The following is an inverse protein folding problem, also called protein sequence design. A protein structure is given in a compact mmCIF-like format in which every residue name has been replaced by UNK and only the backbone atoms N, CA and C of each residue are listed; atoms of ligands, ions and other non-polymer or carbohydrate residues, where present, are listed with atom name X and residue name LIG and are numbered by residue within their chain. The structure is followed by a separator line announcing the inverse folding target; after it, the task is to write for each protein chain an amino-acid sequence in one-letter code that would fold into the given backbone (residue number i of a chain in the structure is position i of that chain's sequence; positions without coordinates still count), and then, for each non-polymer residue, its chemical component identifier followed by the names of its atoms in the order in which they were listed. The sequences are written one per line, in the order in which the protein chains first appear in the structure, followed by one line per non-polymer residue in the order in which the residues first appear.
data_IF_761681730046
#
_entry.id   IF_761681730046
#
_cell.length_a   1.000
_cell.length_b   1.000
_cell.length_c   1.000
_cell.angle_alpha   90.00
_cell.angle_beta   90.00
_cell.angle_gamma   90.00
#
_symmetry.space_group_name_H-M   'P 1'
#
loop_
_entity.id
_entity.type
_entity.pdbx_description
1 polymer ?
#
# COMPACT_ATOMS: atom_id res chain seq x y z
N UNK A 1 -12.72 20.99 6.93
CA UNK A 1 -11.26 20.21 6.85
C UNK A 1 -11.12 18.97 7.58
N UNK A 2 -10.72 17.84 6.88
CA UNK A 2 -10.46 16.52 7.20
C UNK A 2 -9.63 16.19 8.68
N UNK A 3 -9.67 16.84 9.65
CA UNK A 3 -9.10 16.33 10.93
C UNK A 3 -7.52 16.06 11.31
N UNK A 4 -6.94 16.47 10.31
CA UNK A 4 -5.34 16.30 10.00
C UNK A 4 -4.48 17.36 9.87
N UNK A 5 -3.46 17.21 10.40
CA UNK A 5 -2.06 18.17 10.13
C UNK A 5 -1.45 17.91 9.13
N UNK A 6 -0.64 18.68 7.88
CA UNK A 6 0.47 18.31 7.80
C UNK A 6 1.27 18.41 7.98
N UNK A 7 2.34 17.25 7.94
CA UNK A 7 3.73 17.77 8.96
C UNK A 7 4.90 16.94 8.36
N UNK A 8 6.24 17.12 8.42
CA UNK A 8 6.86 16.35 7.71
C UNK A 8 7.14 15.18 8.79
N UNK A 9 8.13 14.26 7.66
CA UNK A 9 8.10 13.22 8.21
C UNK A 9 8.82 12.81 9.44
N UNK A 10 9.94 13.59 9.87
CA UNK A 10 11.09 13.68 10.95
C UNK A 10 10.07 14.38 11.78
N UNK A 11 9.08 15.06 11.86
CA UNK A 11 8.46 15.09 12.91
C UNK A 11 7.43 14.31 12.91
N UNK A 12 6.99 13.66 12.69
CA UNK A 12 5.72 12.48 12.30
C UNK A 12 5.91 11.41 13.15
N UNK A 13 7.22 10.81 12.99
CA UNK A 13 7.36 9.44 13.33
C UNK A 13 7.92 9.37 14.85
N UNK A 14 8.71 10.15 15.08
CA UNK A 14 8.95 10.24 16.62
C UNK A 14 7.79 10.33 18.15
N UNK A 15 6.92 10.83 17.56
CA UNK A 15 5.27 11.49 18.49
C UNK A 15 4.36 10.27 18.02
N UNK A 16 4.31 9.40 16.87
CA UNK A 16 3.33 8.73 16.45
C UNK A 16 2.95 7.26 17.00
N UNK A 17 1.87 6.80 17.70
CA UNK A 17 2.30 5.62 18.14
C UNK A 17 1.50 4.33 17.12
N UNK A 18 1.12 5.12 15.61
CA UNK A 18 0.60 4.20 15.31
C UNK A 18 0.30 4.85 13.48
N UNK A 19 1.34 3.84 13.19
CA UNK A 19 1.69 4.92 11.31
C UNK A 19 1.40 4.42 10.08
N UNK A 20 0.18 4.50 9.43
CA UNK A 20 -0.42 3.78 8.25
C UNK A 20 0.12 4.04 6.66
N UNK A 21 0.82 2.95 5.79
CA UNK A 21 0.95 3.49 4.44
C UNK A 21 -0.38 3.47 3.72
N UNK A 22 -0.62 4.44 2.57
CA UNK A 22 -1.59 4.71 1.69
C UNK A 22 -1.01 5.69 0.37
N UNK A 23 0.05 4.64 -0.13
CA UNK A 23 0.61 5.35 -1.36
C UNK A 23 0.61 4.33 -2.56
N UNK A 24 0.62 4.67 -3.83
CA UNK A 24 1.28 3.26 -4.14
C UNK A 24 2.70 3.27 -4.06
N UNK A 25 3.35 2.00 -4.91
CA UNK A 25 4.59 1.79 -5.27
C UNK A 25 5.13 2.29 -6.37
N UNK A 26 5.89 3.20 -6.35
CA UNK A 26 6.87 4.04 -7.12
C UNK A 26 8.48 3.72 -6.88
N UNK A 27 9.02 4.15 -7.55
CA UNK A 27 10.62 4.39 -7.26
C UNK A 27 10.86 5.34 -6.55
N UNK A 28 10.13 5.94 -6.16
CA UNK A 28 10.29 6.42 -4.87
C UNK A 28 10.13 6.33 -3.45
N UNK A 29 9.10 5.41 -3.65
CA UNK A 29 8.57 4.95 -2.42
C UNK A 29 8.74 3.57 -2.27
N UNK A 30 10.07 2.86 -3.07
CA UNK A 30 10.49 1.34 -2.78
C UNK A 30 11.13 1.36 -1.89
N UNK A 31 10.99 0.74 -0.61
CA UNK A 31 11.53 0.63 0.64
C UNK A 31 11.84 1.56 1.07
N UNK A 32 11.34 2.90 1.13
CA UNK A 32 10.80 3.95 1.89
C UNK A 32 11.03 3.33 3.30
N UNK A 33 10.42 3.26 3.23
CA UNK A 33 10.13 2.05 5.26
C UNK A 33 11.17 1.65 5.25
N UNK A 34 12.37 2.02 5.15
CA UNK A 34 13.89 1.16 5.36
C UNK A 34 14.10 1.32 7.05
N UNK A 35 15.40 0.67 7.99
CA UNK A 35 15.57 0.61 8.79
C UNK A 35 16.13 2.12 9.44
N UNK A 36 16.18 3.31 8.42
CA UNK A 36 16.57 4.45 9.36
C UNK A 36 14.92 4.86 9.76
N UNK A 37 14.16 5.02 8.59
CA UNK A 37 12.62 5.12 8.83
C UNK A 37 11.96 4.58 10.51
N UNK A 38 12.39 3.18 10.30
CA UNK A 38 11.67 2.47 11.39
C UNK A 38 12.53 3.10 13.19
N UNK A 39 13.72 3.00 12.83
CA UNK A 39 14.81 3.60 13.79
C UNK A 39 14.04 4.96 14.48
N UNK A 40 13.21 6.10 13.77
CA UNK A 40 12.55 7.37 13.89
C UNK A 40 10.97 7.28 14.74
N UNK A 41 10.94 6.12 14.12
CA UNK A 41 9.23 5.45 14.69
C UNK A 41 9.75 5.39 15.99
N UNK A 42 8.21 5.94 16.74
CA UNK A 42 8.31 5.98 18.30
C UNK A 42 8.48 4.37 18.86
N UNK A 43 9.50 4.21 20.11
CA UNK A 43 9.53 2.62 20.69
C UNK A 43 8.25 2.60 21.18
N UNK A 44 7.95 0.79 20.90
CA UNK A 44 6.74 0.25 20.86
C UNK A 44 5.64 0.91 19.99
N UNK A 45 5.50 1.56 18.98
CA UNK A 45 4.44 1.80 18.31
C UNK A 45 4.27 0.81 17.30
N UNK A 46 3.16 1.41 16.21
CA UNK A 46 2.49 -0.24 15.47
C UNK A 46 2.68 0.26 13.85
N UNK A 47 2.75 -0.78 13.17
CA UNK A 47 3.09 -0.09 11.62
C UNK A 47 2.16 -1.28 11.04
N UNK A 48 1.12 0.00 10.07
CA UNK A 48 0.36 -0.86 9.45
C UNK A 48 0.69 -0.15 8.32
N UNK A 49 0.69 -1.55 6.91
CA UNK A 49 0.98 -1.50 5.38
C UNK A 49 -0.44 -2.17 4.99
N UNK A 50 -1.37 -1.14 3.99
CA UNK A 50 -2.21 -1.78 3.30
C UNK A 50 -1.94 -0.90 1.64
N UNK A 51 -1.51 -0.65 1.55
CA UNK A 51 -0.38 -0.03 0.47
C UNK A 51 0.05 -0.77 -0.83
N UNK A 52 1.01 -1.13 -0.50
CA UNK A 52 2.11 -2.39 -1.29
C UNK A 52 3.58 -2.85 -0.52
N UNK A 53 3.35 -4.07 -0.63
CA UNK A 53 4.96 -4.45 0.13
C UNK A 53 5.99 -4.04 -0.04
N UNK A 54 6.13 -3.73 -1.39
CA UNK A 54 7.47 -3.31 -1.67
C UNK A 54 7.81 -1.86 -1.55
N UNK A 55 6.74 -1.08 -0.37
CA UNK A 55 7.29 0.21 0.37
C UNK A 55 8.09 -0.24 1.33
N UNK A 56 7.94 -1.11 1.85
CA UNK A 56 8.85 -1.72 3.18
C UNK A 56 9.62 -2.63 3.17
N UNK A 57 10.93 -2.42 3.88
CA UNK A 57 12.49 -3.19 3.54
C UNK A 57 11.57 -4.10 4.50
N UNK A 58 11.38 -5.49 4.12
CA UNK A 58 10.74 -6.33 4.99
C UNK A 58 12.06 -6.89 5.76
N UNK A 59 13.13 -6.77 5.64
CA UNK A 59 14.14 -7.13 6.71
C UNK A 59 14.62 -6.46 7.74
N UNK A 60 14.29 -5.43 7.02
CA UNK A 60 14.36 -4.15 8.00
C UNK A 60 13.56 -4.30 9.13
N UNK A 61 11.39 -4.48 8.94
CA UNK A 61 11.09 -4.66 9.54
C UNK A 61 10.58 -6.02 10.57
N UNK A 62 11.32 -7.12 10.06
CA UNK A 62 11.33 -8.39 10.69
C UNK A 62 12.31 -7.78 11.91
N UNK A 63 13.60 -7.41 11.56
CA UNK A 63 14.63 -6.81 12.63
C UNK A 63 13.87 -6.06 13.41
N UNK A 64 13.44 -4.79 13.53
CA UNK A 64 12.24 -4.06 14.06
C UNK A 64 11.17 -4.55 14.96
N UNK A 65 10.91 -5.56 14.83
CA UNK A 65 9.70 -6.01 15.52
C UNK A 65 10.21 -7.31 16.25
N UNK A 66 11.39 -8.42 15.63
CA UNK A 66 12.19 -9.22 16.64
C UNK A 66 12.80 -8.08 17.96
N UNK A 67 13.59 -7.39 17.40
CA UNK A 67 14.13 -6.95 18.69
C UNK A 67 13.13 -5.60 19.63
N UNK A 68 11.78 -5.93 19.31
CA UNK A 68 10.62 -4.95 20.40
C UNK A 68 11.03 -3.34 19.79
N UNK A 69 11.51 -3.31 19.11
CA UNK A 69 11.29 -1.62 18.84
C UNK A 69 9.97 -1.34 18.13
N UNK A 70 9.44 -2.34 17.68
CA UNK A 70 8.15 -2.23 17.38
C UNK A 70 7.41 -2.69 17.88
N UNK A 71 6.06 -2.40 18.15
CA UNK A 71 5.31 -3.38 19.62
C UNK A 71 4.59 -4.66 18.34
N UNK A 72 4.41 -3.97 17.42
CA UNK A 72 3.48 -5.01 16.04
C UNK A 72 3.54 -4.70 15.14
N UNK A 73 3.22 -4.91 13.67
CA UNK A 73 2.24 -4.89 12.88
C UNK A 73 1.48 -5.01 12.04
N UNK A 74 0.12 -4.38 11.22
CA UNK A 74 -0.56 -4.84 10.68
C UNK A 74 -0.24 -4.78 9.07
N UNK A 75 -0.42 -6.40 8.54
CA UNK A 75 0.44 -6.67 7.20
C UNK A 75 -1.24 -6.23 6.05
N UNK A 76 -1.80 -6.03 5.20
CA UNK A 76 -2.54 -6.69 4.16
C UNK A 76 -1.66 -6.95 3.27
N UNK A 77 -0.36 -6.60 2.61
CA UNK A 77 0.49 -6.36 1.41
C UNK A 77 1.59 -7.31 2.30
N UNK A 78 2.40 -8.02 1.19
CA UNK A 78 3.92 -8.42 1.41
C UNK A 78 4.52 -8.18 0.43
N UNK A 79 5.83 -8.43 0.97
CA UNK A 79 6.84 -8.18 -0.70
C UNK A 79 6.79 -8.97 -1.76
N UNK A 80 6.64 -10.28 -1.06
CA UNK A 80 6.00 -11.48 -1.93
C UNK A 80 4.78 -12.08 -1.39
N UNK A 81 3.52 -12.08 -2.43
CA UNK A 81 2.66 -12.39 -2.16
C UNK A 81 2.05 -13.92 -3.40
N UNK A 82 1.80 -14.91 -2.69
CA UNK A 82 1.88 -15.50 -1.47
C UNK A 82 3.13 -15.58 -0.65
N UNK A 83 2.83 -15.48 0.61
CA UNK A 83 4.33 -15.27 1.50
C UNK A 83 4.61 -16.26 1.30
N UNK A 84 6.40 -15.59 1.39
CA UNK A 84 7.65 -16.95 1.08
C UNK A 84 8.94 -15.91 1.44
N UNK A 85 9.87 -16.51 1.57
CA UNK A 85 11.12 -15.99 1.96
C UNK A 85 11.12 -15.43 3.43
N UNK A 86 11.55 -14.33 3.86
CA UNK A 86 11.17 -13.10 4.37
C UNK A 86 10.07 -12.83 4.86
N UNK A 87 8.63 -12.48 3.74
CA UNK A 87 7.36 -12.16 4.10
C UNK A 87 7.10 -13.31 4.93
N UNK A 88 7.21 -15.11 4.72
CA UNK A 88 6.96 -15.82 5.37
C UNK A 88 7.55 -15.72 6.94
N UNK A 89 8.78 -15.12 7.25
CA UNK A 89 9.02 -15.16 8.57
C UNK A 89 8.36 -13.95 9.09
N UNK A 90 8.04 -13.04 8.50
CA UNK A 90 7.16 -11.81 9.25
C UNK A 90 5.74 -12.49 9.76
N UNK A 91 5.24 -12.66 8.53
CA UNK A 91 3.91 -13.41 8.97
C UNK A 91 3.69 -14.39 10.15
N UNK A 92 4.84 -15.12 10.12
CA UNK A 92 4.87 -15.89 11.55
C UNK A 92 4.95 -15.34 13.27
N UNK A 93 5.07 -13.93 13.09
CA UNK A 93 5.47 -13.49 14.48
C UNK A 93 4.32 -13.22 15.27
N UNK A 94 4.17 -13.37 16.23
CA UNK A 94 2.84 -13.49 16.89
C UNK A 94 2.38 -11.81 17.05
N UNK A 95 3.53 -11.13 17.27
CA UNK A 95 2.67 -9.73 16.87
C UNK A 95 2.40 -8.83 15.67
N UNK A 96 2.60 -9.91 14.43
CA UNK A 96 1.64 -9.42 13.43
C UNK A 96 0.66 -10.13 12.64
N UNK A 97 -0.17 -9.18 12.26
CA UNK A 97 -1.54 -9.56 11.96
C UNK A 97 -1.69 -9.55 10.29
N UNK A 98 -1.35 -10.25 9.55
CA UNK A 98 -1.32 -10.78 8.13
C UNK A 98 -2.24 -11.13 7.50
N UNK A 99 -2.70 -9.95 6.94
CA UNK A 99 -3.82 -10.42 5.59
C UNK A 99 -3.75 -10.77 4.38
N UNK A 100 -4.43 -11.42 3.18
CA UNK A 100 -3.96 -12.36 2.02
C UNK A 100 -4.30 -11.21 0.90
N UNK A 101 -3.92 -9.73 1.13
CA UNK A 101 -4.09 -8.67 -0.21
C UNK A 101 -5.80 -8.41 -0.42
N UNK A 102 -6.31 -8.20 0.78
CA UNK A 102 -8.00 -8.56 0.92
C UNK A 102 -8.59 -7.30 1.36
N UNK A 103 -7.76 -5.78 1.67
CA UNK A 103 -8.30 -4.63 1.68
C UNK A 103 -9.76 -4.33 0.54
N UNK A 104 -9.56 -5.14 -0.60
CA UNK A 104 -10.93 -4.58 -1.59
C UNK A 104 -12.33 -6.16 -1.64
N UNK A 105 -11.87 -6.77 -1.15
CA UNK A 105 -12.12 -8.16 -0.83
C UNK A 105 -14.02 -8.08 -0.25
N UNK A 106 -14.27 -6.67 -0.38
CA UNK A 106 -16.34 -6.45 -0.31
C UNK A 106 -17.17 -7.05 -1.10
N UNK A 107 -18.01 -7.72 -1.32
CA UNK A 107 -18.95 -8.31 -2.72
C UNK A 107 -18.59 -6.97 -3.21
N UNK A 108 -19.87 -5.53 -2.58
CA UNK A 108 -19.85 -4.10 -3.30
C UNK A 108 -18.91 -3.83 -4.04
N UNK A 109 -17.44 -4.07 -3.04
CA UNK A 109 -16.31 -3.24 -4.04
C UNK A 109 -15.88 -4.09 -5.21
N UNK A 110 -15.43 -5.83 -4.93
CA UNK A 110 -15.29 -5.98 -6.28
C UNK A 110 -16.46 -6.37 -7.36
N UNK A 111 -17.72 -5.96 -7.45
CA UNK A 111 -19.04 -5.71 -8.34
C UNK A 111 -18.65 -4.54 -8.87
N UNK A 112 -18.16 -3.34 -8.60
CA UNK A 112 -18.01 -2.19 -8.94
C UNK A 112 -16.94 -1.86 -9.82
N UNK A 113 -15.98 -2.93 -9.23
CA UNK A 113 -14.78 -3.08 -9.85
C UNK A 113 -14.99 -3.96 -10.95
N UNK A 114 -15.20 -4.96 -10.85
CA UNK A 114 -15.64 -5.91 -12.05
C UNK A 114 -16.43 -5.33 -13.46
N UNK A 115 -17.32 -4.20 -12.65
CA UNK A 115 -18.03 -3.72 -13.62
C UNK A 115 -17.33 -2.38 -14.62
N UNK A 116 -16.66 -1.78 -13.30
CA UNK A 116 -16.16 -0.78 -14.35
C UNK A 116 -15.09 -1.36 -15.36
N UNK A 117 -14.28 -2.16 -15.14
CA UNK A 117 -13.39 -3.16 -16.14
C UNK A 117 -14.02 -3.86 -17.29
N UNK A 118 -15.00 -4.02 -17.11
CA UNK A 118 -15.83 -4.39 -18.05
C UNK A 118 -16.66 -3.86 -19.03
N UNK A 119 -16.88 -2.24 -18.45
CA UNK A 119 -17.80 -1.06 -19.36
C UNK A 119 -15.91 -0.33 -19.67
N UNK A 120 -15.20 -0.39 -18.99
CA UNK A 120 -14.06 0.02 -20.20
C UNK A 120 -13.72 -0.55 -21.34
N UNK A 121 -13.50 -1.67 -21.39
CA UNK A 121 -13.63 -2.58 -23.01
C UNK A 121 -15.06 -1.95 -23.74
N UNK A 122 -16.22 -1.92 -23.02
CA UNK A 122 -17.07 -1.69 -24.19
C UNK A 122 -17.21 -0.19 -24.47
N UNK A 123 -16.78 0.90 -23.18
CA UNK A 123 -16.37 2.00 -23.94
C UNK A 123 -15.41 1.98 -24.90
N UNK A 124 -14.00 1.41 -25.12
CA UNK A 124 -13.20 1.10 -25.91
C UNK A 124 -13.89 0.73 -27.67
N UNK A 125 -14.40 -0.42 -27.45
CA UNK A 125 -14.74 -0.29 -28.76
C UNK A 125 -16.03 -0.13 -29.25
N UNK A 126 -16.82 1.14 -28.76
CA UNK A 126 -17.63 2.29 -28.77
C UNK A 126 -17.41 3.26 -29.44
N UNK A 127 -15.51 3.56 -29.02
CA UNK A 127 -14.79 4.35 -29.44
C UNK A 127 -15.12 6.08 -28.56
N UNK A 128 -15.61 5.45 -27.47
CA UNK A 128 -15.90 6.15 -26.29
C UNK A 128 -14.46 6.04 -25.21
N UNK A 129 -14.07 7.58 -24.84
CA UNK A 129 -12.84 6.89 -23.64
C UNK A 129 -13.41 6.45 -22.38
N UNK A 130 -12.93 5.49 -21.83
CA UNK A 130 -13.06 4.99 -20.55
C UNK A 130 -12.80 6.15 -18.87
N UNK A 131 -13.90 6.01 -18.00
CA UNK A 131 -13.79 6.71 -17.01
C UNK A 131 -12.40 6.81 -16.24
N UNK A 132 -12.07 5.66 -15.79
CA UNK A 132 -10.50 5.62 -14.95
C UNK A 132 -9.26 5.60 -15.80
N UNK A 133 -9.31 5.88 -17.03
CA UNK A 133 -7.69 5.84 -17.52
C UNK A 133 -6.66 6.53 -17.17
N UNK A 134 -5.32 6.15 -16.25
CA UNK A 134 -4.06 6.41 -15.95
C UNK A 134 -3.29 7.11 -16.58
N UNK A 135 -3.03 6.33 -18.15
CA UNK A 135 -2.19 6.85 -19.28
C UNK A 135 -2.56 7.64 -20.37
N UNK A 136 -3.55 8.97 -19.55
CA UNK A 136 -4.26 9.38 -20.31
C UNK A 136 -3.40 10.40 -21.93
N UNK A 137 -1.86 10.12 -22.07
CA UNK A 137 -1.16 10.21 -23.68
C UNK A 137 -1.72 9.39 -24.17
N UNK A 138 -2.36 8.18 -24.05
CA UNK A 138 -2.59 7.13 -24.65
C UNK A 138 -3.79 7.60 -26.14
N UNK A 139 -4.65 8.10 -25.07
CA UNK A 139 -5.88 8.40 -25.77
C UNK A 139 -5.35 9.37 -26.94
N UNK A 140 -4.70 10.64 -27.35
CA UNK A 140 -4.52 11.19 -28.86
C UNK A 140 -3.89 9.89 -29.36
N UNK A 141 -3.73 8.58 -29.04
CA UNK A 141 -2.65 7.52 -30.50
C UNK A 141 -4.07 6.51 -30.70
N UNK A 142 -5.23 6.79 -30.35
CA UNK A 142 -5.84 5.71 -30.18
C UNK A 142 -7.27 6.63 -30.65
N UNK A 143 -7.02 8.01 -31.26
CA UNK A 143 -8.13 8.67 -31.40
C UNK A 143 -9.92 8.93 -30.89
N UNK A 144 -8.93 8.52 -29.53
CA UNK A 144 -10.12 8.78 -28.57
C UNK A 144 -10.28 10.04 -27.65
N UNK A 145 -11.24 10.86 -27.65
CA UNK A 145 -11.50 12.10 -26.93
C UNK A 145 -11.63 12.15 -25.63
N UNK A 146 -10.74 12.64 -24.92
CA UNK A 146 -10.60 12.90 -23.39
C UNK A 146 -12.18 13.17 -22.77
N UNK A 147 -12.79 12.88 -22.32
CA UNK A 147 -14.10 13.37 -22.03
C UNK A 147 -13.65 14.59 -20.65
#
# INVERSE_FOLDING_TARGET
ELGGELVALDELLPRTDIVTFHLPLTPESQNMVNAEFLAKMKQGSYLVNTARGGVVDEPALLEALQNGHLAGAGLDVQASEPAVGVSLELVKLENVVAMPHSGSKTYATRERMSMWAAQSIVDMFQGKTPEHVVNREVLEKLDLKAR
#
